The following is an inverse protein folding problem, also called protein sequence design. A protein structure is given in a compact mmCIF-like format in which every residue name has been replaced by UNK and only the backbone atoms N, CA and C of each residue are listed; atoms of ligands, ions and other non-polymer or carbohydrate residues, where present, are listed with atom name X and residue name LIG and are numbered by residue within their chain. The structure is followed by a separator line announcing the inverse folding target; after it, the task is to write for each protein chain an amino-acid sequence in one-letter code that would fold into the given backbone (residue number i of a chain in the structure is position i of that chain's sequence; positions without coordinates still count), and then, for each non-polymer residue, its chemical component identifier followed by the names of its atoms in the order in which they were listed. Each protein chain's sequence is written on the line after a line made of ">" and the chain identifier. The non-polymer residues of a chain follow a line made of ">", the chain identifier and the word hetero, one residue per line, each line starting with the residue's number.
data_IF_245736486028
#
_entry.id   IF_245736486028
#
_cell.length_a   1.000
_cell.length_b   1.000
_cell.length_c   1.000
_cell.angle_alpha   90.00
_cell.angle_beta   90.00
_cell.angle_gamma   90.00
#
_symmetry.space_group_name_H-M   'P 1'
#
loop_
_entity.id
_entity.type
_entity.pdbx_description
1 polymer ?
#
# COMPACT_ATOMS: atom_id res chain seq x y z
N UNK A 1 27.95 -6.79 4.44
CA UNK A 1 28.64 -5.64 5.79
C UNK A 1 27.25 -5.98 6.93
N UNK A 2 27.96 -6.93 7.78
CA UNK A 2 27.33 -7.08 8.97
C UNK A 2 27.84 -6.34 10.36
N UNK A 3 26.78 -5.43 11.13
CA UNK A 3 26.78 -4.87 12.39
C UNK A 3 27.16 -3.48 12.19
N UNK A 4 26.11 -2.59 11.29
CA UNK A 4 26.12 -1.23 11.44
C UNK A 4 24.98 -1.20 12.49
N UNK A 5 24.44 -1.05 13.79
CA UNK A 5 23.60 -0.57 14.35
C UNK A 5 23.62 0.74 14.55
N UNK A 6 24.03 1.44 13.69
CA UNK A 6 23.66 3.07 13.51
C UNK A 6 22.25 3.19 14.58
N UNK A 7 22.16 4.16 15.44
CA UNK A 7 21.42 4.54 16.28
C UNK A 7 20.20 5.58 15.08
N UNK A 8 20.40 5.83 14.18
CA UNK A 8 19.81 6.59 13.17
C UNK A 8 19.62 5.50 11.83
N UNK A 9 18.74 4.85 12.12
CA UNK A 9 18.00 3.72 11.25
C UNK A 9 16.21 3.98 12.41
N UNK A 10 16.42 4.68 13.64
CA UNK A 10 15.38 4.59 14.34
C UNK A 10 15.03 6.49 14.12
N UNK A 11 15.96 7.18 13.98
CA UNK A 11 15.17 8.57 14.37
C UNK A 11 14.08 8.65 13.30
N UNK A 12 13.54 10.03 13.74
CA UNK A 12 12.08 10.30 12.90
C UNK A 12 12.92 11.03 11.60
N UNK A 13 11.80 10.50 10.58
CA UNK A 13 11.95 11.12 9.46
C UNK A 13 11.20 12.65 9.49
N UNK A 14 10.18 13.27 9.52
CA UNK A 14 9.77 14.32 9.80
C UNK A 14 9.39 14.36 11.43
N UNK A 15 9.21 16.06 11.69
CA UNK A 15 8.82 16.81 12.77
C UNK A 15 7.49 17.66 12.57
N UNK A 16 7.09 17.55 13.61
CA UNK A 16 5.60 18.02 13.44
C UNK A 16 5.52 18.82 14.63
N UNK A 17 5.87 20.00 14.63
CA UNK A 17 6.23 21.08 15.74
C UNK A 17 7.03 20.38 16.58
N UNK A 18 6.45 20.25 17.75
CA UNK A 18 7.57 19.66 19.05
C UNK A 18 7.48 17.98 18.53
N UNK A 19 6.56 17.48 17.41
CA UNK A 19 6.79 15.86 17.88
C UNK A 19 7.51 15.04 16.80
N UNK A 20 8.22 14.16 17.08
CA UNK A 20 8.32 13.32 16.14
C UNK A 20 7.60 12.48 15.51
N UNK A 21 8.18 12.06 14.36
CA UNK A 21 7.32 11.96 13.34
C UNK A 21 7.84 10.37 12.92
N UNK A 22 7.76 9.23 13.10
CA UNK A 22 8.39 7.77 12.54
C UNK A 22 7.93 7.23 11.03
N UNK A 23 8.68 6.89 10.40
CA UNK A 23 8.01 6.27 9.56
C UNK A 23 6.88 5.39 9.25
N UNK A 24 6.62 4.61 10.86
CA UNK A 24 6.02 4.07 11.18
C UNK A 24 4.40 4.67 11.39
N UNK A 25 4.75 5.97 12.06
CA UNK A 25 3.22 6.59 12.10
C UNK A 25 3.10 6.94 10.82
N UNK A 26 3.82 7.58 10.09
CA UNK A 26 3.54 8.10 8.42
C UNK A 26 2.71 6.62 7.64
N UNK A 27 3.06 5.67 7.82
CA UNK A 27 2.40 4.44 6.86
C UNK A 27 0.91 4.13 7.83
N UNK A 28 0.77 4.37 8.97
CA UNK A 28 -0.13 4.22 9.59
C UNK A 28 -1.04 5.01 9.53
N UNK A 29 -0.70 6.62 9.13
CA UNK A 29 -1.97 7.71 9.02
C UNK A 29 -1.72 7.90 7.48
N UNK A 30 -1.01 7.40 6.84
CA UNK A 30 -1.48 7.26 4.99
C UNK A 30 -2.30 5.74 4.93
N UNK A 31 -2.29 5.50 5.29
CA UNK A 31 -3.21 3.93 5.24
C UNK A 31 -4.96 3.93 6.05
N UNK A 32 -4.78 4.61 7.27
CA UNK A 32 -6.08 5.22 7.68
C UNK A 32 -6.56 6.45 6.53
N UNK A 33 -5.70 7.60 6.36
CA UNK A 33 -6.55 8.58 5.26
C UNK A 33 -7.29 7.41 3.68
N UNK A 34 -5.74 6.31 3.43
CA UNK A 34 -6.41 6.10 2.13
C UNK A 34 -7.71 4.49 2.35
N UNK A 35 -7.71 4.55 3.48
CA UNK A 35 -9.49 3.55 4.08
C UNK A 35 -10.44 4.81 3.73
N UNK A 36 -10.28 6.12 4.29
CA UNK A 36 -11.29 6.99 4.65
C UNK A 36 -11.71 7.05 3.19
N UNK A 37 -10.36 7.56 2.33
CA UNK A 37 -10.81 7.86 0.40
C UNK A 37 -12.06 6.52 -0.06
N UNK A 38 -11.51 5.29 0.24
CA UNK A 38 -12.06 4.11 -0.09
C UNK A 38 -13.40 4.16 0.09
N UNK A 39 -13.66 4.53 1.47
CA UNK A 39 -15.40 4.19 1.93
C UNK A 39 -15.84 5.30 1.46
N UNK A 40 -15.35 6.74 1.16
CA UNK A 40 -16.02 8.12 0.27
C UNK A 40 -15.96 7.59 -1.49
N UNK A 41 -15.12 6.85 -1.92
CA UNK A 41 -15.46 6.27 -3.49
C UNK A 41 -16.20 5.36 -3.50
N UNK A 42 -16.59 4.29 -2.18
CA UNK A 42 -17.38 3.61 -2.58
C UNK A 42 -18.98 4.24 -2.18
N UNK A 43 -19.14 4.91 -1.30
CA UNK A 43 -20.37 5.94 -1.11
C UNK A 43 -20.62 6.61 -2.24
N UNK A 44 -19.74 7.16 -3.10
CA UNK A 44 -20.27 7.63 -4.61
C UNK A 44 -20.17 6.98 -5.87
N UNK A 45 -20.23 5.69 -5.36
CA UNK A 45 -20.47 4.63 -6.23
C UNK A 45 -19.32 4.39 -7.48
N UNK A 46 -18.28 5.27 -6.76
CA UNK A 46 -16.81 5.30 -7.95
C UNK A 46 -16.01 3.74 -7.44
N UNK A 47 -16.59 2.93 -7.18
CA UNK A 47 -15.90 1.33 -6.51
C UNK A 47 -15.11 0.89 -7.58
N UNK A 48 -15.48 1.04 -8.87
CA UNK A 48 -15.01 0.67 -9.98
C UNK A 48 -13.37 0.97 -10.28
N UNK A 49 -12.78 2.47 -9.77
CA UNK A 49 -11.44 2.85 -10.05
C UNK A 49 -10.57 1.93 -8.57
N UNK A 50 -11.40 0.82 -7.76
CA UNK A 50 -10.88 0.30 -6.77
C UNK A 50 -9.97 -1.55 -7.54
N UNK A 51 -11.29 -1.47 -8.58
CA UNK A 51 -10.49 -2.59 -9.38
C UNK A 51 -9.88 -2.52 -10.15
N UNK A 52 -9.34 -0.85 -10.60
CA UNK A 52 -8.11 -0.42 -11.56
C UNK A 52 -6.70 -0.70 -10.60
N UNK A 53 -7.05 -0.64 -9.58
CA UNK A 53 -5.93 -0.35 -8.46
C UNK A 53 -5.47 -2.03 -7.85
N UNK A 54 -6.73 -2.74 -8.16
CA UNK A 54 -6.52 -4.10 -7.09
C UNK A 54 -5.16 -4.75 -7.97
N UNK A 55 -4.54 -5.55 -7.78
CA UNK A 55 -3.46 -6.37 -8.39
C UNK A 55 -4.22 -7.46 -9.20
N UNK A 56 -3.75 -7.66 -10.41
CA UNK A 56 -4.08 -8.17 -11.62
C UNK A 56 -3.18 -8.83 -12.30
N UNK A 57 -2.57 -10.22 -12.55
CA UNK A 57 -1.50 -10.51 -12.73
C UNK A 57 -1.62 -10.79 -14.34
N UNK A 58 -2.71 -10.94 -15.08
CA UNK A 58 -2.93 -10.84 -16.28
C UNK A 58 -3.47 -9.50 -17.06
N UNK A 59 -4.10 -8.72 -15.86
CA UNK A 59 -3.88 -7.11 -16.63
C UNK A 59 -2.05 -7.29 -16.63
N UNK A 60 -1.44 -7.01 -15.58
CA UNK A 60 -0.43 -6.41 -15.79
C UNK A 60 0.48 -7.02 -16.98
N UNK A 61 0.59 -8.40 -16.81
CA UNK A 61 1.08 -9.05 -18.10
C UNK A 61 0.70 -8.93 -19.46
N UNK A 62 -0.69 -8.87 -19.68
CA UNK A 62 -1.47 -8.70 -20.86
C UNK A 62 -2.02 -7.27 -21.80
N UNK A 63 -2.08 -6.33 -20.81
CA UNK A 63 -2.44 -5.19 -20.51
C UNK A 63 -1.16 -4.06 -20.50
N UNK A 64 -0.61 -4.46 -19.52
CA UNK A 64 0.71 -3.42 -19.98
C UNK A 64 0.23 -2.42 -18.21
N UNK A 65 -0.62 -3.02 -17.12
CA UNK A 65 -1.51 -1.81 -16.03
C UNK A 65 -0.08 -2.01 -14.63
N UNK A 66 1.28 -1.60 -15.01
CA UNK A 66 1.80 -1.63 -14.34
C UNK A 66 1.80 -0.98 -13.21
N UNK A 67 1.14 0.23 -12.93
CA UNK A 67 0.25 1.02 -11.72
C UNK A 67 -0.20 0.05 -10.63
N UNK A 68 -0.57 -1.11 -10.95
CA UNK A 68 -1.37 -2.43 -10.03
C UNK A 68 -0.18 -2.67 -9.32
N UNK A 69 1.14 -3.22 -9.74
CA UNK A 69 2.34 -3.14 -9.19
C UNK A 69 2.74 -2.03 -7.33
N UNK A 70 2.69 -1.07 -7.56
CA UNK A 70 2.77 0.29 -7.07
C UNK A 70 1.57 0.13 -5.98
N UNK A 71 0.41 -0.09 -5.90
CA UNK A 71 -0.54 -0.19 -5.25
C UNK A 71 -1.33 -1.56 -4.27
N UNK A 72 -0.71 -2.86 -4.77
CA UNK A 72 -1.09 -3.98 -4.30
C UNK A 72 -1.22 -4.24 -3.09
N UNK A 73 0.14 -3.45 -2.16
CA UNK A 73 -0.22 -3.73 -0.59
C UNK A 73 -1.56 -2.96 0.23
N UNK A 74 -1.87 -2.27 -0.71
CA UNK A 74 -2.61 -1.19 -0.44
C UNK A 74 -4.04 -1.59 -0.30
N UNK A 75 -4.51 -2.12 -1.62
CA UNK A 75 -5.87 -2.26 -2.15
C UNK A 75 -5.99 -3.56 -2.16
N UNK A 76 -6.49 -4.35 -1.81
CA UNK A 76 -7.17 -5.94 -1.96
C UNK A 76 -8.30 -6.22 -1.58
N UNK A 77 -8.78 -7.34 -2.39
CA UNK A 77 -10.25 -7.76 -1.64
C UNK A 77 -9.96 -8.74 -0.31
N UNK A 78 -10.58 -9.02 0.66
CA UNK A 78 -10.55 -9.77 1.28
C UNK A 78 -10.48 -11.18 1.59
N UNK A 79 -11.45 -11.51 -0.06
CA UNK A 79 -11.76 -13.31 -0.66
C UNK A 79 -10.97 -13.34 -1.50
N UNK A 80 -9.95 -12.53 -1.52
CA UNK A 80 -8.57 -13.20 -2.61
C UNK A 80 -7.11 -13.37 -1.63
N UNK A 81 -7.20 -13.04 -0.68
CA UNK A 81 -6.06 -12.98 0.42
C UNK A 81 -5.23 -14.14 0.35
N UNK A 82 -5.19 -15.66 0.23
CA UNK A 82 -5.06 -16.62 -0.15
C UNK A 82 -4.60 -16.64 -2.08
N UNK A 83 -5.18 -16.38 -2.38
CA UNK A 83 -4.59 -16.59 -4.10
C UNK A 83 -3.65 -14.92 -4.39
N UNK A 84 -3.84 -14.18 -3.65
CA UNK A 84 -2.90 -12.91 -3.51
C UNK A 84 -1.72 -13.12 -3.17
N UNK A 85 -1.65 -13.92 -2.25
CA UNK A 85 -0.34 -14.40 -1.65
C UNK A 85 0.49 -15.35 -2.78
N UNK A 86 -0.09 -16.28 -3.23
CA UNK A 86 0.79 -16.95 -4.37
C UNK A 86 0.76 -16.28 -5.37
N UNK A 87 -0.03 -15.20 -6.43
CA UNK A 87 0.20 -14.18 -7.06
C UNK A 87 1.99 -13.61 -7.02
N UNK A 88 2.03 -13.18 -5.97
CA UNK A 88 2.42 -12.82 -4.93
C UNK A 88 4.35 -13.33 -4.97
N UNK A 89 4.13 -15.15 -4.85
CA UNK A 89 5.18 -15.51 -4.43
C UNK A 89 6.10 -15.96 -5.89
N UNK A 90 4.55 -15.95 -7.06
CA UNK A 90 5.59 -16.12 -8.37
C UNK A 90 6.08 -14.77 -9.30
N UNK A 91 6.15 -13.43 -8.54
CA UNK A 91 6.58 -12.57 -9.15
C UNK A 91 7.87 -12.75 -8.91
#
# INVERSE_FOLDING_TARGET
>A
MFGVTTSDDYRPVAWMGRYPVDVTTMLVGLHAALAIITCILVALGAGSVLDYLQYDSARVLYLGQVWRIATYALVHAPSVLLWFAVEMYML
#
